data_IF_246923290693
#
_entry.id   IF_246923290693
#
_cell.length_a   1.000
_cell.length_b   1.000
_cell.length_c   1.000
_cell.angle_alpha   90.00
_cell.angle_beta   90.00
_cell.angle_gamma   90.00
#
_symmetry.space_group_name_H-M   'P 1'
#
loop_
_entity.id
_entity.type
_entity.pdbx_description
1 polymer ?
#
# COMPACT_ATOMS: atom_id res chain seq x y z
N UNK A 1 -5.64 13.03 2.93
CA UNK A 1 -6.45 13.58 3.32
C UNK A 1 -7.17 12.54 2.82
N UNK A 2 -8.03 11.71 3.72
CA UNK A 2 -9.59 10.92 3.22
C UNK A 2 -10.62 11.90 2.53
N UNK A 3 -10.92 13.35 2.53
CA UNK A 3 -12.00 14.23 2.22
C UNK A 3 -11.40 14.36 0.99
N UNK A 4 -10.16 14.26 0.33
CA UNK A 4 -9.92 14.79 -1.05
C UNK A 4 -10.37 14.12 -2.46
N UNK A 5 -11.21 14.47 -2.81
CA UNK A 5 -12.75 13.84 -4.10
C UNK A 5 -11.27 13.52 -5.23
N UNK A 6 -10.40 14.17 -5.32
CA UNK A 6 -9.17 14.15 -6.77
C UNK A 6 -8.34 12.86 -6.09
N UNK A 7 -8.38 12.00 -5.31
CA UNK A 7 -7.30 11.47 -4.68
C UNK A 7 -7.06 10.12 -5.54
N UNK A 8 -7.58 9.64 -5.86
CA UNK A 8 -7.96 8.04 -6.79
C UNK A 8 -7.40 8.52 -8.47
N UNK A 9 -7.85 10.00 -9.11
CA UNK A 9 -7.53 10.23 -9.89
C UNK A 9 -5.92 10.75 -10.14
N UNK A 10 -5.53 11.05 -9.34
CA UNK A 10 -4.03 11.53 -8.97
C UNK A 10 -3.48 10.32 -8.84
N UNK A 11 -3.88 9.44 -7.92
CA UNK A 11 -3.13 8.04 -7.73
C UNK A 11 -2.96 7.30 -9.27
N UNK A 12 -3.75 7.59 -10.39
CA UNK A 12 -4.48 6.87 -11.63
C UNK A 12 -4.48 5.55 -11.02
N UNK A 13 -5.67 5.14 -10.17
CA UNK A 13 -6.12 3.86 -9.80
C UNK A 13 -6.96 3.46 -11.02
N UNK A 14 -6.81 2.22 -10.98
CA UNK A 14 -7.06 1.22 -11.94
C UNK A 14 -8.89 0.89 -11.78
N UNK A 15 -9.56 0.75 -12.29
CA UNK A 15 -11.22 0.44 -12.49
C UNK A 15 -10.94 -0.97 -12.50
N UNK A 16 -10.39 -1.86 -11.98
CA UNK A 16 -10.21 -3.95 -11.87
C UNK A 16 -10.20 -3.35 -10.62
N UNK A 17 -9.05 -2.69 -9.78
CA UNK A 17 -8.93 -2.32 -8.57
C UNK A 17 -9.55 -2.21 -7.74
N UNK A 18 -10.58 -0.65 -8.14
CA UNK A 18 -11.73 -0.28 -7.45
C UNK A 18 -13.11 -0.89 -7.23
N UNK A 19 -13.29 -1.92 -8.64
CA UNK A 19 -14.30 -3.04 -8.92
C UNK A 19 -13.74 -3.88 -7.24
N UNK A 20 -12.64 -4.39 -7.63
CA UNK A 20 -12.43 -5.57 -6.64
C UNK A 20 -12.61 -4.78 -5.03
N UNK A 21 -12.07 -3.98 -4.83
CA UNK A 21 -12.33 -2.92 -3.18
C UNK A 21 -13.66 -3.09 -2.90
N UNK A 22 -14.17 -2.32 -3.92
CA UNK A 22 -15.86 -2.63 -3.53
C UNK A 22 -16.59 -3.64 -3.80
N UNK A 23 -16.05 -5.08 -3.66
CA UNK A 23 -16.82 -5.98 -4.24
C UNK A 23 -17.27 -6.28 -5.14
N UNK A 24 -17.52 -5.50 -5.81
CA UNK A 24 -17.94 -5.46 -7.22
C UNK A 24 -17.53 -6.23 -8.48
N UNK A 25 -18.11 -5.90 -9.83
CA UNK A 25 -17.52 -6.26 -11.62
C UNK A 25 -18.18 -5.38 -12.45
N UNK A 26 -16.80 -5.09 -12.94
CA UNK A 26 -16.96 -4.48 -14.14
C UNK A 26 -18.13 -4.80 -15.00
N UNK A 27 -19.32 -4.66 -15.25
CA UNK A 27 -20.08 -4.54 -16.19
C UNK A 27 -19.95 -4.09 -17.85
N UNK A 28 -19.40 -2.93 -17.86
CA UNK A 28 -19.38 -2.45 -19.01
C UNK A 28 -18.05 -1.68 -19.41
N UNK A 29 -17.22 -1.48 -20.05
CA UNK A 29 -15.77 -0.81 -20.33
C UNK A 29 -15.06 -1.49 -20.01
N UNK A 30 -13.63 -0.94 -20.13
CA UNK A 30 -12.29 -1.25 -19.92
C UNK A 30 -11.63 -1.31 -18.26
N UNK A 31 -12.18 -2.30 -17.45
CA UNK A 31 -11.66 -2.32 -16.18
C UNK A 31 -10.32 -2.42 -16.02
N UNK A 32 -9.13 -2.46 -17.10
CA UNK A 32 -8.03 -2.66 -17.16
C UNK A 32 -7.34 -0.75 -17.28
N UNK A 33 -8.24 -0.23 -17.34
CA UNK A 33 -8.02 1.23 -17.64
C UNK A 33 -7.73 1.68 -16.48
N UNK A 34 -7.02 3.04 -16.26
CA UNK A 34 -6.84 3.93 -14.99
C UNK A 34 -8.45 5.32 -14.86
N UNK A 35 -8.96 5.38 -13.88
CA UNK A 35 -9.16 6.68 -13.67
C UNK A 35 -8.04 7.83 -13.64
N UNK A 36 -7.79 8.71 -14.00
CA UNK A 36 -6.72 9.59 -14.42
C UNK A 36 -7.04 10.84 -14.24
N UNK A 37 -8.57 11.57 -14.56
CA UNK A 37 -8.90 12.61 -14.15
C UNK A 37 -9.96 13.02 -13.73
N UNK A 38 -10.65 13.76 -13.15
CA UNK A 38 -12.01 13.92 -12.05
C UNK A 38 -11.47 13.65 -11.20
N UNK A 39 -13.13 14.19 -10.15
CA UNK A 39 -13.77 13.89 -8.75
C UNK A 39 -13.94 12.52 -8.84
N UNK A 40 -14.44 11.88 -7.26
CA UNK A 40 -15.25 11.03 -7.17
C UNK A 40 -16.68 11.65 -6.32
N UNK A 41 -17.85 11.65 -6.52
CA UNK A 41 -19.01 12.06 -6.00
C UNK A 41 -20.21 11.30 -6.59
N UNK A 42 -20.94 11.53 -4.80
CA UNK A 42 -22.38 10.61 -4.42
C UNK A 42 -23.15 11.07 -5.37
N UNK A 43 -23.86 10.56 -6.47
CA UNK A 43 -25.22 11.02 -6.87
C UNK A 43 -26.15 11.16 -5.84
N UNK A 44 -26.82 11.96 -5.37
CA UNK A 44 -27.94 11.94 -4.54
C UNK A 44 -29.01 13.02 -5.23
N UNK A 45 -28.92 14.21 -5.59
CA UNK A 45 -29.52 15.27 -6.26
C UNK A 45 -30.24 14.60 -7.54
N UNK A 46 -31.02 15.76 -7.76
CA UNK A 46 -31.97 15.31 -8.92
C UNK A 46 -31.24 15.83 -9.84
N UNK A 47 -31.79 15.35 -11.24
CA UNK A 47 -31.15 15.28 -12.80
C UNK A 47 -30.67 16.73 -12.87
N UNK A 48 -31.41 17.58 -12.60
CA UNK A 48 -31.06 18.94 -12.89
C UNK A 48 -29.83 19.63 -12.02
N UNK A 49 -30.02 19.33 -11.01
CA UNK A 49 -29.15 19.42 -9.78
C UNK A 49 -27.65 19.08 -9.91
N UNK A 50 -27.66 17.47 -10.55
CA UNK A 50 -26.24 17.09 -11.01
C UNK A 50 -25.42 17.66 -11.97
N UNK A 51 -26.53 18.17 -13.18
CA UNK A 51 -25.43 18.74 -14.16
C UNK A 51 -24.43 20.39 -14.00
N UNK A 52 -25.16 20.36 -12.69
CA UNK A 52 -24.48 21.68 -12.14
C UNK A 52 -23.42 21.25 -11.30
N UNK A 53 -22.81 19.97 -11.11
CA UNK A 53 -22.02 19.41 -9.95
C UNK A 53 -21.02 18.52 -10.92
N UNK A 54 -21.66 18.05 -11.86
CA UNK A 54 -20.95 17.25 -12.33
C UNK A 54 -20.12 17.29 -13.68
N UNK A 55 -19.01 17.13 -13.38
CA UNK A 55 -17.95 17.14 -14.91
C UNK A 55 -17.62 16.15 -15.59
N UNK A 56 -17.29 16.34 -16.32
CA UNK A 56 -16.65 15.93 -17.50
C UNK A 56 -15.34 14.92 -16.85
N UNK A 57 -15.57 12.98 -17.05
CA UNK A 57 -13.97 12.75 -16.51
C UNK A 57 -14.55 12.27 -15.26
N UNK A 58 -15.46 12.75 -14.28
CA UNK A 58 -15.54 12.06 -12.77
C UNK A 58 -16.37 11.11 -12.97
N UNK A 59 -16.06 10.51 -11.83
CA UNK A 59 -16.84 9.27 -11.67
C UNK A 59 -17.91 9.44 -10.12
N UNK A 60 -18.84 8.67 -10.68
CA UNK A 60 -19.48 8.77 -9.92
C UNK A 60 -20.39 7.55 -9.28
N UNK A 61 -20.83 7.33 -8.07
CA UNK A 61 -21.73 6.87 -6.98
C UNK A 61 -22.90 6.85 -7.27
N UNK A 62 -23.73 5.88 -7.63
CA UNK A 62 -25.30 6.23 -7.58
C UNK A 62 -26.08 5.03 -7.35
N UNK A 63 -27.36 5.35 -7.33
CA UNK A 63 -28.56 4.33 -7.44
C UNK A 63 -29.01 4.11 -8.30
N UNK A 64 -30.47 2.94 -8.12
CA UNK A 64 -30.98 2.44 -9.70
C UNK A 64 -31.58 3.23 -10.13
N UNK A 65 -31.77 4.96 -10.55
CA UNK A 65 -32.35 5.55 -11.20
C UNK A 65 -31.37 5.18 -12.88
N UNK A 66 -32.52 5.17 -14.00
CA UNK A 66 -31.90 4.87 -15.04
C UNK A 66 -31.81 6.14 -15.58
N UNK A 67 -32.58 7.09 -15.34
CA UNK A 67 -32.67 8.27 -15.72
C UNK A 67 -31.37 9.29 -15.35
N UNK A 68 -30.81 8.89 -13.78
CA UNK A 68 -29.35 9.20 -13.31
C UNK A 68 -28.37 8.80 -14.33
N UNK A 69 -28.62 7.92 -14.56
CA UNK A 69 -27.02 6.77 -15.21
C UNK A 69 -26.96 7.53 -16.76
N UNK A 70 -28.03 7.75 -17.63
CA UNK A 70 -28.23 8.37 -18.56
C UNK A 70 -27.50 9.56 -18.81
N UNK A 71 -28.12 10.91 -17.82
CA UNK A 71 -27.55 11.50 -17.51
C UNK A 71 -26.30 12.30 -17.25
N UNK A 72 -25.36 11.10 -16.44
CA UNK A 72 -23.96 10.94 -16.15
C UNK A 72 -23.61 10.77 -17.60
N UNK A 73 -24.24 9.48 -18.35
CA UNK A 73 -23.37 9.64 -19.34
C UNK A 73 -23.37 10.44 -21.14
N UNK A 74 -24.49 11.63 -21.04
CA UNK A 74 -24.35 12.96 -21.37
C UNK A 74 -23.50 13.85 -20.88
N UNK A 75 -22.95 14.04 -19.62
CA UNK A 75 -21.61 14.38 -19.15
C UNK A 75 -20.71 14.17 -19.36
N UNK A 76 -20.44 13.16 -19.89
CA UNK A 76 -18.94 12.33 -20.40
C UNK A 76 -18.19 11.69 -18.56
N UNK A 77 -18.69 11.30 -18.25
CA UNK A 77 -17.86 10.60 -16.63
C UNK A 77 -17.36 9.50 -17.48
N UNK A 78 -16.67 9.44 -16.61
CA UNK A 78 -15.29 8.41 -16.88
C UNK A 78 -15.78 7.14 -16.08
N UNK A 79 -16.49 6.98 -15.00
CA UNK A 79 -17.26 5.57 -14.64
C UNK A 79 -18.54 6.19 -13.84
N UNK A 80 -19.15 5.23 -13.83
CA UNK A 80 -20.61 5.13 -13.41
C UNK A 80 -20.14 4.13 -12.37
N UNK A 81 -20.60 3.96 -11.02
CA UNK A 81 -20.53 2.94 -9.80
C UNK A 81 -21.47 2.79 -9.29
N UNK A 82 -22.11 1.64 -9.64
CA UNK A 82 -24.25 1.02 -9.16
C UNK A 82 -24.02 0.60 -8.43
N UNK A 83 -24.60 0.71 -7.00
CA UNK A 83 -24.50 0.06 -5.78
C UNK A 83 -25.85 -0.82 -5.39
N UNK A 84 -25.86 -1.71 -4.51
CA UNK A 84 -26.82 -2.63 -4.07
C UNK A 84 -27.30 -3.75 -5.47
N UNK A 85 -25.97 -3.95 -5.57
CA UNK A 85 -26.39 -5.22 -7.14
C UNK A 85 -27.21 -5.15 -8.05
N UNK A 86 -27.78 -3.84 -8.16
CA UNK A 86 -28.78 -3.35 -9.06
C UNK A 86 -28.60 -3.64 -10.31
N UNK A 87 -29.37 -4.77 -11.33
CA UNK A 87 -28.36 -4.64 -12.67
C UNK A 87 -28.90 -3.41 -13.33
N UNK A 88 -27.96 -3.02 -14.45
CA UNK A 88 -28.08 -1.65 -14.49
C UNK A 88 -28.73 -2.32 -16.39
N UNK A 89 -29.74 -1.34 -16.99
CA UNK A 89 -30.10 -1.73 -18.04
C UNK A 89 -29.61 -1.49 -19.57
N UNK A 90 -29.76 -2.57 -20.27
CA UNK A 90 -29.23 -2.89 -21.79
C UNK A 90 -29.02 -1.44 -22.05
N UNK A 91 -29.78 -0.03 -22.42
CA UNK A 91 -30.11 1.06 -22.77
C UNK A 91 -29.10 1.79 -22.33
N UNK A 92 -28.55 1.60 -20.89
CA UNK A 92 -27.31 2.34 -20.13
C UNK A 92 -26.04 1.72 -20.67
N UNK A 93 -25.88 0.07 -20.61
CA UNK A 93 -24.83 -0.76 -21.11
C UNK A 93 -24.26 0.33 -22.32
N UNK A 94 -25.61 -0.54 -23.69
CA UNK A 94 -25.07 0.41 -24.67
C UNK A 94 -24.28 1.98 -24.89
N UNK A 95 -24.87 2.97 -24.22
CA UNK A 95 -24.30 4.35 -24.66
C UNK A 95 -23.23 4.29 -23.79
N UNK A 96 -23.06 3.63 -22.49
CA UNK A 96 -21.79 3.65 -21.36
C UNK A 96 -20.56 2.78 -22.99
N UNK A 97 -20.86 1.78 -23.59
CA UNK A 97 -19.99 1.39 -24.70
C UNK A 97 -19.94 2.56 -24.91
N UNK A 98 -20.68 3.10 -26.27
CA UNK A 98 -20.42 3.93 -27.30
C UNK A 98 -19.39 5.00 -27.23
N UNK A 99 -19.63 5.60 -25.50
CA UNK A 99 -18.70 6.54 -24.60
C UNK A 99 -17.45 6.17 -24.10
N UNK A 100 -17.37 5.14 -24.03
CA UNK A 100 -16.07 4.64 -23.57
C UNK A 100 -16.05 4.28 -22.34
N UNK A 101 -17.41 4.86 -21.24
CA UNK A 101 -17.74 4.78 -19.59
C UNK A 101 -17.36 3.75 -18.97
N UNK A 102 -16.84 3.27 -18.28
CA UNK A 102 -16.48 1.99 -17.51
C UNK A 102 -17.90 2.21 -16.51
N UNK A 103 -18.65 1.30 -16.27
CA UNK A 103 -19.94 0.67 -15.26
C UNK A 103 -19.01 -0.20 -14.21
N UNK A 104 -19.41 0.36 -12.87
CA UNK A 104 -18.93 -0.97 -12.31
C UNK A 104 -20.22 -1.26 -11.46
N UNK A 105 -20.96 -2.80 -11.36
CA UNK A 105 -22.25 -2.47 -10.34
C UNK A 105 -21.34 -3.37 -9.04
N UNK A 106 -21.42 -3.02 -7.70
CA UNK A 106 -21.47 -3.26 -6.48
C UNK A 106 -22.48 -3.44 -5.81
N UNK A 107 -22.44 -4.53 -4.90
CA UNK A 107 -23.37 -5.24 -3.65
C UNK A 107 -23.54 -4.30 -2.85
N UNK A 108 -22.67 -3.50 -2.46
CA UNK A 108 -22.43 -2.88 -1.40
C UNK A 108 -23.49 -1.90 -1.63
N UNK A 109 -24.47 -0.25 -0.57
CA UNK A 109 -24.86 0.63 -0.60
C UNK A 109 -24.09 1.74 -0.76
N UNK A 110 -24.49 2.68 -1.25
CA UNK A 110 -23.54 4.07 -1.61
C UNK A 110 -22.17 4.42 -0.77
N UNK A 111 -22.98 4.36 0.95
CA UNK A 111 -22.32 4.92 1.85
C UNK A 111 -20.84 3.85 2.36
N UNK A 112 -21.47 2.48 2.30
CA UNK A 112 -19.98 1.47 2.25
C UNK A 112 -19.31 1.90 1.06
N UNK A 113 -19.81 2.21 -0.10
CA UNK A 113 -18.57 2.21 -1.61
C UNK A 113 -17.90 3.17 -1.13
N UNK A 114 -18.44 4.39 -0.76
CA UNK A 114 -17.61 5.64 -0.32
C UNK A 114 -16.68 5.42 0.28
N UNK A 115 -16.96 4.25 1.78
CA UNK A 115 -15.98 4.20 2.57
C UNK A 115 -14.58 3.30 2.15
N UNK A 116 -15.06 2.37 1.21
CA UNK A 116 -14.11 1.62 0.93
C UNK A 116 -13.44 2.03 -0.07
N UNK A 117 -13.57 2.62 -1.21
CA UNK A 117 -13.24 3.18 -2.35
C UNK A 117 -11.63 3.92 -2.64
N UNK A 118 -11.36 4.62 -1.46
CA UNK A 118 -10.36 5.27 -1.34
C UNK A 118 -8.74 3.72 -0.88
N UNK A 119 -9.57 2.89 -0.51
CA UNK A 119 -8.92 1.73 -0.17
C UNK A 119 -7.76 0.83 -1.64
N UNK A 120 -8.98 1.54 -3.08
CA UNK A 120 -7.98 0.76 -3.95
C UNK A 120 -6.76 1.70 -4.61
N UNK A 121 -6.46 2.89 -3.64
CA UNK A 121 -5.13 3.49 -4.03
C UNK A 121 -4.16 2.51 -3.88
N UNK A 122 -3.00 2.83 -5.47
CA UNK A 122 -1.67 1.93 -5.14
C UNK A 122 -0.85 1.81 -4.63
N UNK A 123 -0.63 1.24 -3.65
CA UNK A 123 0.88 1.68 -2.98
C UNK A 123 1.86 2.46 -3.19
N UNK A 124 2.04 2.26 -4.44
CA UNK A 124 2.86 2.95 -5.11
C UNK A 124 2.73 4.42 -5.14
N UNK A 125 1.67 4.65 -5.17
CA UNK A 125 1.59 6.28 -4.76
C UNK A 125 1.64 6.96 -3.32
N UNK A 126 1.32 6.23 -1.93
CA UNK A 126 1.82 6.54 -0.94
C UNK A 126 3.38 5.85 -0.37
N UNK A 127 3.74 5.47 -1.12
CA UNK A 127 4.60 4.22 -0.45
C UNK A 127 6.15 5.73 -0.91
N UNK A 128 6.99 5.81 -0.08
CA UNK A 128 8.62 6.44 -0.06
C UNK A 128 9.54 5.64 -1.29
N UNK A 129 9.60 6.46 -2.13
CA UNK A 129 10.77 6.44 -3.23
C UNK A 129 12.27 6.94 -2.87
N UNK A 130 12.35 7.90 -2.34
CA UNK A 130 13.63 8.58 -2.01
C UNK A 130 14.11 8.43 -0.50
N UNK A 131 15.24 8.73 -0.08
CA UNK A 131 15.91 8.54 1.33
C UNK A 131 15.45 7.30 1.64
N UNK A 132 15.59 6.02 0.80
CA UNK A 132 14.76 5.11 2.12
C UNK A 132 16.18 4.50 2.74
N UNK A 133 16.47 4.32 3.74
CA UNK A 133 17.32 3.76 4.94
C UNK A 133 17.47 2.13 4.97
N UNK A 134 17.93 1.68 3.99
CA UNK A 134 18.53 0.15 4.20
C UNK A 134 19.75 -0.41 4.42
N UNK A 135 19.02 -1.70 4.46
CA UNK A 135 20.48 -2.76 4.78
C UNK A 135 20.90 -4.05 4.05
N UNK A 136 22.19 -4.43 4.07
CA UNK A 136 22.99 -5.29 3.27
C UNK A 136 23.06 -6.07 4.00
N UNK A 137 22.78 -7.62 3.11
CA UNK A 137 22.86 -9.19 4.58
C UNK A 137 24.50 -8.86 4.75
N UNK A 138 25.31 -8.19 4.08
CA UNK A 138 26.70 -8.14 4.72
C UNK A 138 26.90 -6.85 5.69
N UNK A 139 26.06 -5.94 6.01
CA UNK A 139 25.94 -5.19 7.43
C UNK A 139 26.28 -5.81 8.68
N UNK A 140 26.99 -5.29 9.08
CA UNK A 140 26.88 -5.54 10.81
C UNK A 140 26.22 -4.99 11.98
N UNK A 141 25.61 -5.88 12.65
CA UNK A 141 24.58 -5.66 13.80
C UNK A 141 24.79 -4.38 14.08
N UNK A 142 26.11 -3.80 14.95
CA UNK A 142 26.37 -2.85 15.46
C UNK A 142 26.11 -1.40 14.78
N UNK A 143 26.56 -1.88 13.23
CA UNK A 143 26.60 -0.23 12.93
C UNK A 143 24.90 -0.36 12.37
N UNK A 144 23.83 -1.36 11.88
CA UNK A 144 22.47 -1.31 11.76
C UNK A 144 21.99 -1.04 12.91
N UNK A 145 22.18 -1.06 14.30
CA UNK A 145 21.55 -0.49 15.55
C UNK A 145 22.07 1.12 15.50
N UNK A 146 23.40 1.78 15.68
CA UNK A 146 23.57 2.86 15.49
C UNK A 146 22.69 3.63 14.07
N UNK A 147 22.29 3.90 12.81
CA UNK A 147 21.39 4.01 11.84
C UNK A 147 20.31 4.02 12.84
N UNK A 148 19.73 2.97 12.93
CA UNK A 148 18.51 2.51 13.77
C UNK A 148 18.34 3.72 14.71
N UNK A 149 19.14 3.83 15.70
CA UNK A 149 18.82 5.06 16.89
C UNK A 149 18.72 6.41 16.33
N UNK A 150 18.88 7.06 14.91
CA UNK A 150 18.69 8.12 14.15
C UNK A 150 17.70 8.04 13.49
N UNK A 151 16.90 7.05 13.50
CA UNK A 151 15.85 7.04 12.57
C UNK A 151 14.82 6.62 13.29
N UNK A 152 13.41 7.22 13.02
CA UNK A 152 12.07 6.32 13.73
C UNK A 152 11.43 5.43 13.10
N UNK A 153 11.74 4.81 12.36
CA UNK A 153 11.10 3.59 11.09
C UNK A 153 10.97 2.53 11.97
N UNK A 154 10.30 1.68 12.27
CA UNK A 154 9.76 0.75 13.23
C UNK A 154 10.44 -0.43 12.02
N UNK A 155 10.19 -0.43 11.00
CA UNK A 155 11.11 -1.64 9.64
C UNK A 155 12.13 -0.92 9.16
N UNK A 156 12.97 -2.06 8.49
CA UNK A 156 14.31 -1.03 7.55
C UNK A 156 14.13 -2.65 6.60
N UNK A 157 14.03 -2.21 5.36
CA UNK A 157 14.42 -3.04 4.46
C UNK A 157 15.75 -3.50 4.03
N UNK A 158 15.86 -5.06 4.17
CA UNK A 158 17.19 -5.72 4.21
C UNK A 158 17.31 -5.94 2.45
N UNK A 159 18.58 -5.54 1.96
CA UNK A 159 18.61 -6.22 0.46
C UNK A 159 19.62 -7.05 0.01
N UNK A 160 19.76 -7.49 -0.86
CA UNK A 160 21.14 -8.42 -1.31
C UNK A 160 21.85 -7.86 -2.14
N UNK A 161 22.96 -8.19 -2.90
CA UNK A 161 23.83 -7.72 -3.67
C UNK A 161 23.52 -7.35 -4.96
N UNK A 162 22.41 -7.46 -5.15
CA UNK A 162 21.19 -7.23 -6.65
C UNK A 162 20.39 -6.39 -6.48
N UNK A 163 20.06 -5.51 -5.48
CA UNK A 163 19.20 -4.37 -4.96
C UNK A 163 17.59 -5.26 -4.54
N UNK A 164 18.04 -6.62 -4.45
CA UNK A 164 16.36 -6.89 -4.30
C UNK A 164 16.36 -7.24 -2.55
N UNK A 165 15.07 -6.82 -2.38
CA UNK A 165 14.48 -6.93 -1.39
C UNK A 165 13.95 -7.98 -0.34
N UNK A 166 14.77 -8.80 0.13
CA UNK A 166 15.00 -10.16 1.15
C UNK A 166 14.12 -9.95 1.97
N UNK A 167 14.05 -8.95 2.59
CA UNK A 167 13.26 -9.28 4.26
C UNK A 167 13.25 -8.25 4.80
N UNK A 168 12.97 -7.96 6.12
CA UNK A 168 12.67 -6.74 6.60
C UNK A 168 13.61 -6.63 8.03
N UNK A 169 14.11 -5.99 8.96
CA UNK A 169 14.45 -6.06 10.19
C UNK A 169 14.35 -4.81 11.28
N UNK A 170 14.06 -5.16 12.37
CA UNK A 170 13.32 -3.89 13.05
C UNK A 170 14.14 -4.00 14.67
N UNK A 171 14.18 -3.35 15.65
CA UNK A 171 14.81 -3.07 16.47
C UNK A 171 14.39 -4.80 17.52
N UNK A 172 13.11 -5.18 17.55
CA UNK A 172 12.58 -6.01 18.09
C UNK A 172 13.85 -7.49 18.09
N UNK A 173 14.34 -7.33 16.12
CA UNK A 173 15.35 -8.47 16.30
C UNK A 173 16.58 -8.93 17.09
N UNK A 174 16.79 -7.41 17.30
CA UNK A 174 17.69 -7.42 18.42
C UNK A 174 17.94 -7.50 19.52
N UNK A 175 16.65 -7.62 20.29
CA UNK A 175 16.37 -8.32 21.97
C UNK A 175 16.27 -9.76 21.98
N UNK A 176 16.25 -10.24 20.33
CA UNK A 176 15.88 -11.70 20.23
C UNK A 176 17.56 -12.20 20.22
N UNK A 177 18.32 -11.17 19.96
CA UNK A 177 19.70 -11.80 19.30
C UNK A 177 21.02 -12.45 20.73
N UNK A 178 20.29 -13.69 20.61
CA UNK A 178 21.44 -14.66 21.86
C UNK A 178 22.90 -14.35 21.20
N UNK A 179 23.80 -14.04 22.37
CA UNK A 179 25.13 -13.71 22.62
C UNK A 179 25.69 -15.38 22.01
N UNK A 180 26.82 -15.28 21.25
CA UNK A 180 27.44 -16.53 20.98
C UNK A 180 28.09 -16.80 22.05
N UNK A 181 28.03 -18.47 22.05
CA UNK A 181 28.36 -19.11 23.47
C UNK A 181 29.82 -19.28 23.44
N UNK A 182 30.97 -18.99 23.98
CA UNK A 182 32.07 -19.64 23.98
C UNK A 182 32.70 -20.12 24.59
N UNK A 183 33.65 -20.74 24.36
CA UNK A 183 34.63 -21.62 25.44
C UNK A 183 36.18 -20.99 24.71
N UNK A 184 37.03 -20.25 26.10
CA UNK A 184 38.29 -19.82 25.50
C UNK A 184 38.99 -20.97 25.62
N UNK A 185 40.34 -21.34 24.81
CA UNK A 185 41.17 -22.48 24.88
C UNK A 185 42.15 -21.62 25.19
N UNK A 186 43.56 -21.69 26.25
CA UNK A 186 44.65 -21.16 26.19
C UNK A 186 44.59 -19.53 25.91
N UNK A 187 43.64 -18.76 26.03
CA UNK A 187 43.34 -17.81 25.79
C UNK A 187 42.69 -16.95 27.10
N UNK A 188 43.47 -16.57 28.69
CA UNK A 188 42.73 -15.89 29.48
C UNK A 188 42.61 -14.48 29.80
N UNK A 189 43.54 -14.06 28.66
CA UNK A 189 43.33 -12.14 28.38
C UNK A 189 42.91 -11.50 27.06
N UNK A 190 42.52 -10.66 27.74
CA UNK A 190 41.35 -9.87 26.16
C UNK A 190 42.55 -9.81 25.14
N UNK A 191 42.87 -9.55 25.40
CA UNK A 191 43.97 -8.70 24.36
C UNK A 191 44.75 -9.72 23.45
N UNK A 192 44.96 -11.57 23.94
CA UNK A 192 45.00 -12.76 23.31
C UNK A 192 44.00 -13.53 22.73
N UNK A 193 42.74 -13.01 23.01
CA UNK A 193 41.30 -13.37 22.34
C UNK A 193 41.68 -12.88 20.86
N UNK A 194 40.50 -13.19 20.35
CA UNK A 194 39.95 -12.51 19.19
C UNK A 194 38.84 -11.57 18.67
N UNK A 195 39.21 -10.36 17.94
CA UNK A 195 38.31 -9.59 18.10
C UNK A 195 36.61 -9.81 18.46
N UNK A 196 36.43 -8.26 19.15
CA UNK A 196 35.42 -8.73 19.23
C UNK A 196 34.39 -9.26 20.55
N UNK A 197 35.50 -10.54 21.33
CA UNK A 197 35.12 -11.54 21.95
C UNK A 197 34.10 -10.86 23.30
N UNK A 198 34.37 -9.45 23.32
CA UNK A 198 33.48 -9.02 24.43
C UNK A 198 32.01 -8.92 24.67
N UNK A 199 31.78 -8.97 23.06
CA UNK A 199 30.51 -9.18 23.03
C UNK A 199 29.46 -10.67 22.99
N UNK A 200 30.57 -11.65 22.97
CA UNK A 200 30.44 -12.95 23.32
C UNK A 200 29.50 -13.38 25.01
N UNK A 201 29.21 -14.40 25.20
CA UNK A 201 28.74 -15.07 26.62
C UNK A 201 30.42 -16.16 26.36
N UNK A 202 31.14 -15.47 27.08
CA UNK A 202 32.23 -16.50 27.64
C UNK A 202 31.99 -17.77 28.64
N UNK A 203 31.64 -18.95 28.24
CA UNK A 203 30.98 -20.19 29.21
C UNK A 203 31.90 -20.63 30.29
N UNK A 204 33.19 -20.75 29.68
CA UNK A 204 34.08 -21.03 30.02
C UNK A 204 35.59 -20.86 29.33
N UNK A 205 36.95 -20.94 30.59
CA UNK A 205 37.97 -20.71 30.34
C UNK A 205 38.53 -21.87 30.63
N UNK A 206 39.54 -22.31 29.71
CA UNK A 206 40.00 -23.85 29.63
C UNK A 206 41.72 -23.09 29.85
N UNK A 207 42.79 -23.18 30.37
CA UNK A 207 43.73 -22.28 30.18
C UNK A 207 45.05 -23.03 31.30
N UNK A 208 45.96 -23.20 31.13
CA UNK A 208 46.88 -23.81 31.98
C UNK A 208 47.50 -22.14 32.40
N UNK A 209 48.02 -20.79 31.90
CA UNK A 209 48.21 -19.75 32.82
C UNK A 209 48.25 -19.64 34.11
N UNK A 210 49.05 -18.75 34.73
CA UNK A 210 48.31 -17.91 35.69
C UNK A 210 47.04 -16.95 35.34
N UNK A 211 45.99 -16.92 36.45
CA UNK A 211 44.95 -15.85 36.01
C UNK A 211 45.92 -14.82 36.17
N UNK A 212 45.20 -13.67 35.00
CA UNK A 212 46.23 -12.12 34.82
C UNK A 212 44.91 -11.35 35.92
N UNK A 213 45.49 -10.54 36.81
CA UNK A 213 44.41 -9.73 37.90
C UNK A 213 44.14 -8.64 37.24
#
# INVERSE_FOLDING_TARGET
DTTDSYLLSRARTQYMRIAETIGGKIVEGNGHGYFIQGKIMVGTANPDKMKEYVEENDMIIMGNREEDHLQAIEQNVSCIIVGLGIEVTEKVLKLAHEKDIVIISSPYDTFTISRLINQSIPVKYIMKTDNLVTFSTEDFTDDIQDVMVKHRHRAFPVINKKGKCIGTISRRNFLDMHRKKVVLVDHNEKDQAVDNIDKADIMEIIDHHKLGT
#
